data_IF_823675984616
#
_entry.id   IF_823675984616
#
_cell.length_a   1.000
_cell.length_b   1.000
_cell.length_c   1.000
_cell.angle_alpha   90.00
_cell.angle_beta   90.00
_cell.angle_gamma   90.00
#
_symmetry.space_group_name_H-M   'P 1'
#
loop_
_entity.id
_entity.type
_entity.pdbx_description
1 polymer ?
#
# COMPACT_ATOMS: atom_id res chain seq x y z
N UNK A 1 -5.27 -17.87 -15.28
CA UNK A 1 -6.17 -18.37 -14.39
C UNK A 1 -7.69 -17.38 -15.06
N UNK A 2 -8.69 -18.39 -14.96
CA UNK A 2 -9.99 -17.70 -15.71
C UNK A 2 -10.48 -16.80 -14.95
N UNK A 3 -11.19 -15.80 -15.11
CA UNK A 3 -11.94 -15.41 -14.67
C UNK A 3 -13.07 -14.53 -15.29
N UNK A 4 -14.11 -14.35 -14.45
CA UNK A 4 -15.51 -13.54 -14.96
C UNK A 4 -15.55 -12.61 -14.51
N UNK A 5 -15.79 -11.05 -15.07
CA UNK A 5 -16.10 -10.14 -14.71
C UNK A 5 -17.74 -9.47 -14.01
N UNK A 6 -18.27 -9.07 -12.96
CA UNK A 6 -19.40 -8.75 -12.80
C UNK A 6 -19.36 -6.84 -12.79
N UNK A 7 -19.77 -6.46 -13.40
CA UNK A 7 -20.04 -4.94 -13.52
C UNK A 7 -18.92 -3.86 -14.55
N UNK A 8 -19.67 -3.87 -15.86
CA UNK A 8 -19.43 -3.68 -16.96
C UNK A 8 -19.52 -1.89 -17.00
N UNK A 9 -19.56 -1.40 -16.10
CA UNK A 9 -19.26 0.03 -15.61
C UNK A 9 -18.38 0.80 -15.79
N UNK A 10 -17.70 1.95 -15.52
CA UNK A 10 -16.99 2.99 -15.62
C UNK A 10 -15.41 2.40 -15.64
N UNK A 11 -15.35 2.37 -14.28
CA UNK A 11 -14.17 0.99 -13.73
C UNK A 11 -13.61 0.15 -14.42
N UNK A 12 -14.38 -0.83 -15.17
CA UNK A 12 -14.08 -2.05 -16.14
C UNK A 12 -13.27 -1.70 -17.38
N UNK A 13 -13.24 -0.57 -17.69
CA UNK A 13 -12.01 -0.18 -18.90
C UNK A 13 -10.85 -0.20 -17.66
N UNK A 14 -10.76 0.24 -16.50
CA UNK A 14 -9.33 0.54 -15.79
C UNK A 14 -8.81 -0.72 -15.81
N UNK A 15 -9.79 -1.65 -15.19
CA UNK A 15 -9.24 -3.18 -14.98
C UNK A 15 -8.81 -3.83 -16.02
N UNK A 16 -9.56 -3.61 -17.37
CA UNK A 16 -9.34 -4.28 -18.85
C UNK A 16 -8.25 -3.62 -19.45
N UNK A 17 -7.62 -2.42 -19.01
CA UNK A 17 -6.83 -2.10 -19.97
C UNK A 17 -5.10 -2.86 -20.23
N UNK A 18 -5.12 -3.73 -18.53
CA UNK A 18 -4.09 -4.41 -18.42
C UNK A 18 -4.02 -5.92 -18.55
N UNK A 19 -5.12 -6.12 -18.97
CA UNK A 19 -5.71 -7.66 -18.34
C UNK A 19 -4.93 -8.64 -19.11
N UNK A 20 -4.26 -8.22 -20.46
CA UNK A 20 -3.22 -8.69 -21.40
C UNK A 20 -1.85 -8.77 -20.81
N UNK A 21 -1.22 -8.06 -19.95
CA UNK A 21 -0.14 -8.10 -19.50
C UNK A 21 0.11 -9.30 -18.07
N UNK A 22 -0.88 -9.61 -17.50
CA UNK A 22 -1.27 -10.74 -16.58
C UNK A 22 -1.55 -11.93 -17.63
N UNK A 23 -1.62 -12.91 -16.34
CA UNK A 23 -2.14 -14.42 -16.47
C UNK A 23 -3.63 -14.63 -16.37
N UNK A 24 -4.41 -13.82 -16.44
CA UNK A 24 -5.98 -13.93 -16.38
C UNK A 24 -6.55 -13.90 -17.56
N UNK A 25 -7.41 -14.36 -17.56
CA UNK A 25 -8.34 -14.64 -18.99
C UNK A 25 -9.81 -14.53 -18.73
N UNK A 26 -10.18 -13.97 -19.44
CA UNK A 26 -11.75 -13.26 -18.94
C UNK A 26 -12.67 -14.23 -19.81
N UNK A 27 -13.69 -15.02 -19.26
CA UNK A 27 -14.38 -15.88 -19.68
C UNK A 27 -15.69 -15.14 -19.76
N UNK A 28 -16.26 -14.54 -19.29
CA UNK A 28 -17.12 -13.91 -19.06
C UNK A 28 -17.35 -12.54 -18.51
N UNK A 29 -18.76 -11.45 -18.86
CA UNK A 29 -18.62 -10.62 -18.31
C UNK A 29 -20.35 -10.43 -17.84
N UNK A 30 -20.68 -9.88 -16.69
CA UNK A 30 -22.26 -9.76 -16.14
C UNK A 30 -22.42 -8.13 -16.10
N UNK A 31 -23.00 -7.73 -16.60
CA UNK A 31 -23.85 -6.16 -16.15
C UNK A 31 -25.56 -6.28 -16.40
N UNK A 32 -26.49 -6.00 -15.23
CA UNK A 32 -27.61 -6.05 -15.75
C UNK A 32 -28.03 -5.00 -16.77
N UNK A 33 -27.36 -3.78 -17.26
CA UNK A 33 -27.51 -3.41 -18.53
C UNK A 33 -26.67 -4.53 -19.95
N UNK A 34 -27.40 -5.42 -20.35
CA UNK A 34 -27.56 -6.66 -21.55
C UNK A 34 -26.42 -5.43 -22.18
N UNK A 35 -26.36 -4.31 -23.06
CA UNK A 35 -26.00 -4.02 -23.61
C UNK A 35 -24.23 -3.76 -23.37
N UNK A 36 -24.42 -3.41 -22.60
CA UNK A 36 -22.66 -2.53 -21.65
C UNK A 36 -22.02 -3.97 -21.44
N UNK A 37 -23.02 -4.91 -20.89
CA UNK A 37 -21.72 -6.52 -21.24
C UNK A 37 -21.94 -6.87 -22.47
N UNK A 38 -22.54 -6.97 -23.11
CA UNK A 38 -22.46 -7.72 -24.64
C UNK A 38 -21.15 -6.94 -25.38
N UNK A 39 -20.89 -5.29 -25.13
CA UNK A 39 -20.03 -4.64 -25.69
C UNK A 39 -18.54 -4.60 -25.14
N UNK A 40 -18.50 -5.12 -24.04
CA UNK A 40 -17.33 -5.55 -22.70
C UNK A 40 -16.83 -6.67 -23.31
N UNK A 41 -17.89 -7.71 -23.68
CA UNK A 41 -17.35 -9.09 -23.83
C UNK A 41 -16.98 -9.87 -25.01
N UNK A 42 -17.51 -8.99 -25.95
CA UNK A 42 -17.54 -9.02 -27.97
C UNK A 42 -15.50 -8.36 -27.41
N UNK A 43 -15.32 -7.28 -26.89
CA UNK A 43 -13.92 -7.16 -27.33
C UNK A 43 -12.89 -7.99 -26.66
N UNK A 44 -13.42 -8.66 -25.82
CA UNK A 44 -12.34 -9.92 -24.99
C UNK A 44 -12.76 -11.17 -25.29
N UNK A 45 -13.63 -11.36 -26.25
CA UNK A 45 -13.92 -13.18 -26.91
C UNK A 45 -14.67 -13.80 -25.21
N UNK A 46 -15.00 -13.46 -24.85
CA UNK A 46 -16.06 -13.50 -23.29
C UNK A 46 -17.48 -13.70 -23.66
N UNK A 47 -18.04 -14.79 -22.92
CA UNK A 47 -19.76 -14.51 -22.88
C UNK A 47 -20.29 -13.80 -21.99
N UNK A 48 -21.64 -13.04 -22.41
CA UNK A 48 -22.55 -11.96 -21.85
C UNK A 48 -23.20 -12.48 -21.22
N UNK A 49 -23.41 -12.16 -19.98
CA UNK A 49 -24.63 -12.35 -19.43
C UNK A 49 -25.24 -11.11 -18.79
N UNK A 50 -27.04 -11.23 -18.51
CA UNK A 50 -27.87 -10.00 -17.88
C UNK A 50 -27.84 -10.52 -16.27
N UNK A 51 -27.64 -11.37 -15.59
CA UNK A 51 -27.70 -11.47 -14.49
C UNK A 51 -26.42 -12.60 -13.67
N UNK A 52 -26.05 -12.22 -12.17
CA UNK A 52 -25.04 -12.87 -11.49
C UNK A 52 -25.40 -14.28 -11.47
N UNK A 53 -26.79 -14.60 -11.28
CA UNK A 53 -27.29 -16.17 -10.76
C UNK A 53 -26.91 -16.98 -12.13
N UNK A 54 -27.45 -16.80 -13.29
CA UNK A 54 -26.91 -17.21 -14.67
C UNK A 54 -25.79 -17.32 -14.99
N UNK A 55 -24.73 -16.45 -14.55
CA UNK A 55 -23.57 -16.47 -14.61
C UNK A 55 -22.50 -17.46 -13.72
N UNK A 56 -23.01 -17.71 -12.64
CA UNK A 56 -22.32 -18.79 -11.72
C UNK A 56 -22.79 -20.21 -11.88
N UNK A 57 -24.29 -20.37 -12.53
CA UNK A 57 -24.49 -21.51 -13.32
C UNK A 57 -23.89 -22.22 -14.15
N UNK A 58 -23.65 -20.92 -15.01
CA UNK A 58 -22.94 -21.60 -16.15
C UNK A 58 -21.59 -21.63 -16.56
N UNK A 59 -20.94 -20.28 -15.90
CA UNK A 59 -19.19 -20.45 -15.66
C UNK A 59 -18.47 -21.12 -14.40
N UNK A 60 -17.76 -21.32 -14.52
CA UNK A 60 -16.66 -22.32 -13.83
C UNK A 60 -15.59 -21.81 -13.71
N UNK A 61 -16.12 -20.34 -13.84
CA UNK A 61 -14.26 -19.70 -13.94
C UNK A 61 -13.97 -19.16 -12.36
N UNK A 62 -12.87 -19.69 -11.85
CA UNK A 62 -12.35 -19.69 -9.93
C UNK A 62 -12.59 -18.44 -9.55
N UNK A 63 -12.33 -17.14 -10.37
CA UNK A 63 -11.97 -16.05 -9.79
C UNK A 63 -13.24 -14.96 -10.43
N UNK A 64 -13.97 -14.67 -9.29
CA UNK A 64 -15.01 -13.45 -10.20
C UNK A 64 -14.27 -11.94 -9.39
N UNK A 65 -14.17 -10.85 -10.44
CA UNK A 65 -13.56 -9.74 -10.09
C UNK A 65 -14.91 -9.01 -10.60
N UNK A 66 -15.44 -8.43 -9.08
CA UNK A 66 -16.53 -8.12 -8.75
C UNK A 66 -16.56 -6.20 -8.57
N UNK A 67 -16.61 -5.89 -9.66
CA UNK A 67 -16.51 -4.62 -10.10
C UNK A 67 -17.79 -3.33 -10.05
N UNK A 68 -18.98 -3.90 -9.37
CA UNK A 68 -20.54 -3.44 -9.46
C UNK A 68 -20.47 -2.10 -8.84
N UNK A 69 -22.06 -1.38 -8.72
CA UNK A 69 -21.77 -0.09 -7.97
C UNK A 69 -21.70 -0.58 -6.45
N UNK A 70 -21.55 -0.07 -5.38
CA UNK A 70 -21.11 0.18 -4.13
C UNK A 70 -22.13 -0.45 -3.39
N UNK A 71 -23.56 -0.51 -3.81
CA UNK A 71 -24.30 -1.05 -3.01
C UNK A 71 -24.65 -2.35 -3.34
N UNK A 72 -23.72 -3.10 -4.41
CA UNK A 72 -23.65 -4.02 -4.77
C UNK A 72 -22.85 -5.34 -4.47
N UNK A 73 -21.80 -4.38 -4.17
CA UNK A 73 -20.95 -5.26 -4.04
C UNK A 73 -20.57 -6.46 -3.37
N UNK A 74 -21.47 -6.55 -1.71
CA UNK A 74 -21.84 -7.24 -1.00
C UNK A 74 -22.38 -8.47 -1.52
N UNK A 75 -23.54 -8.73 -2.05
CA UNK A 75 -24.27 -9.27 -2.38
C UNK A 75 -24.14 -9.93 -3.44
N UNK A 76 -23.43 -9.24 -4.67
CA UNK A 76 -22.87 -9.97 -5.50
C UNK A 76 -21.37 -10.62 -5.04
N UNK A 77 -20.24 -10.20 -3.92
CA UNK A 77 -19.35 -10.74 -3.34
C UNK A 77 -20.14 -11.73 -2.47
N UNK A 78 -21.03 -11.96 -1.91
CA UNK A 78 -21.68 -12.98 -1.01
C UNK A 78 -21.55 -14.28 -2.27
N UNK A 79 -23.01 -13.85 -3.00
CA UNK A 79 -23.17 -14.85 -4.64
C UNK A 79 -22.01 -15.36 -4.23
N UNK A 80 -20.86 -15.05 -4.72
CA UNK A 80 -20.02 -15.71 -5.77
C UNK A 80 -19.08 -16.70 -4.57
N UNK A 81 -19.16 -16.25 -3.29
CA UNK A 81 -18.12 -17.13 -2.35
C UNK A 81 -19.09 -18.39 -2.16
N UNK A 82 -20.74 -18.00 -2.31
CA UNK A 82 -21.57 -19.24 -2.15
C UNK A 82 -21.72 -19.94 -3.09
N UNK A 83 -20.93 -19.74 -4.47
CA UNK A 83 -21.02 -20.60 -5.65
C UNK A 83 -19.44 -21.25 -5.53
N UNK A 84 -18.76 -20.99 -4.45
CA UNK A 84 -17.22 -21.51 -4.75
C UNK A 84 -16.15 -21.09 -4.96
N UNK A 85 -16.31 -19.26 -5.36
CA UNK A 85 -15.46 -18.96 -6.19
C UNK A 85 -14.57 -17.71 -5.16
N UNK A 86 -13.26 -17.82 -5.75
CA UNK A 86 -12.99 -16.57 -5.13
C UNK A 86 -13.17 -15.03 -5.48
N UNK A 87 -13.07 -14.27 -5.00
CA UNK A 87 -13.27 -12.55 -5.48
C UNK A 87 -11.89 -12.11 -5.27
N UNK A 88 -12.01 -10.87 -5.96
CA UNK A 88 -11.52 -9.91 -5.77
C UNK A 88 -12.83 -8.78 -5.82
N UNK A 89 -13.16 -8.07 -5.01
CA UNK A 89 -14.38 -6.74 -5.32
C UNK A 89 -12.96 -5.35 -5.37
N UNK A 90 -14.07 -4.49 -5.76
CA UNK A 90 -13.99 -3.00 -5.89
C UNK A 90 -14.17 -2.53 -4.41
N UNK A 91 -13.74 -1.42 -3.74
CA UNK A 91 -13.92 -0.75 -3.11
C UNK A 91 -15.43 -0.19 -2.68
N UNK A 92 -16.25 0.36 -2.01
CA UNK A 92 -15.54 -0.14 -0.44
C UNK A 92 -16.18 -1.76 -0.53
N UNK A 93 -15.77 -2.69 0.47
CA UNK A 93 -16.09 -4.31 0.26
C UNK A 93 -17.80 -4.50 0.77
N UNK A 94 -18.44 -3.64 1.34
CA UNK A 94 -19.61 -3.42 1.82
C UNK A 94 -20.17 -1.84 2.12
N UNK A 95 -21.04 -1.39 2.21
CA UNK A 95 -21.37 -0.29 3.24
C UNK A 95 -21.43 -0.46 4.47
N UNK A 96 -21.93 -1.48 5.54
CA UNK A 96 -22.17 -1.92 6.56
C UNK A 96 -20.91 -3.11 7.08
N UNK A 97 -20.37 -2.50 8.15
CA UNK A 97 -19.07 -2.64 8.93
C UNK A 97 -19.53 -4.30 8.81
N UNK A 98 -21.24 -4.72 9.66
CA UNK A 98 -20.92 -6.08 9.56
C UNK A 98 -21.31 -6.89 8.73
N UNK A 99 -21.55 -6.39 7.70
CA UNK A 99 -21.68 -7.31 6.88
C UNK A 99 -20.53 -7.41 5.78
N UNK A 100 -19.43 -6.53 6.59
CA UNK A 100 -17.90 -6.32 5.53
C UNK A 100 -17.35 -7.89 6.34
N UNK A 101 -17.33 -7.73 7.65
CA UNK A 101 -17.10 -8.60 8.48
C UNK A 101 -17.76 -10.39 8.05
N UNK A 102 -19.18 -10.41 8.09
CA UNK A 102 -19.48 -11.36 7.42
C UNK A 102 -18.89 -11.87 6.13
N UNK A 103 -18.30 -11.31 5.19
CA UNK A 103 -17.67 -11.79 4.67
C UNK A 103 -16.85 -12.32 4.27
N UNK A 104 -16.19 -11.81 5.20
CA UNK A 104 -14.64 -12.18 5.16
C UNK A 104 -14.72 -13.82 6.10
N UNK A 105 -15.69 -13.89 7.21
CA UNK A 105 -15.67 -14.67 7.79
C UNK A 105 -16.52 -16.06 7.09
N UNK A 106 -17.59 -15.67 5.50
CA UNK A 106 -17.45 -16.31 4.96
C UNK A 106 -16.68 -17.23 3.96
N UNK A 107 -15.88 -16.05 3.62
CA UNK A 107 -14.55 -16.28 2.57
C UNK A 107 -13.39 -17.69 3.56
N UNK A 108 -13.21 -17.49 5.13
CA UNK A 108 -12.75 -18.04 5.56
C UNK A 108 -13.39 -19.38 5.45
N UNK A 109 -14.65 -19.62 6.00
CA UNK A 109 -15.32 -20.60 6.76
C UNK A 109 -15.27 -21.84 5.57
N UNK A 110 -15.14 -21.24 3.77
CA UNK A 110 -15.08 -21.56 2.53
C UNK A 110 -13.75 -21.94 1.86
N UNK A 111 -12.73 -21.59 2.95
CA UNK A 111 -11.42 -21.15 2.06
C UNK A 111 -11.08 -20.94 0.71
N UNK A 112 -11.85 -19.50 0.63
CA UNK A 112 -11.58 -19.07 -0.56
C UNK A 112 -10.58 -17.48 -0.20
N UNK A 113 -9.73 -17.43 -1.19
CA UNK A 113 -9.25 -16.21 -1.00
C UNK A 113 -10.27 -14.44 -1.32
N UNK A 114 -10.29 -13.45 -0.61
CA UNK A 114 -10.92 -12.43 -0.82
C UNK A 114 -10.10 -10.96 -0.58
N UNK A 115 -9.85 -10.58 -2.07
CA UNK A 115 -9.07 -9.34 -1.67
C UNK A 115 -10.10 -8.08 -2.03
N UNK A 116 -9.94 -7.08 -1.66
CA UNK A 116 -10.54 -5.62 -1.72
C UNK A 116 -9.43 -4.33 -2.44
N UNK A 117 -10.09 -3.37 -3.46
CA UNK A 117 -9.20 -2.56 -3.70
C UNK A 117 -9.54 -1.45 -2.34
N UNK A 118 -8.59 -0.47 -2.47
CA UNK A 118 -8.24 -0.33 -3.40
C UNK A 118 -6.37 -0.98 -3.04
N UNK A 119 -5.79 -1.23 -4.00
CA UNK A 119 -4.29 -1.61 -3.94
C UNK A 119 -3.27 -0.59 -4.03
N UNK A 120 -3.46 0.83 -3.67
CA UNK A 120 -2.42 1.90 -3.57
C UNK A 120 -1.30 2.07 -2.92
N UNK A 121 -1.67 1.04 -1.32
CA UNK A 121 -0.46 0.61 -0.83
C UNK A 121 0.54 0.32 -1.37
N UNK A 122 0.66 -0.61 -2.79
CA UNK A 122 1.42 -1.44 -3.71
C UNK A 122 2.03 -0.84 -4.62
N UNK A 123 1.71 0.96 -4.41
CA UNK A 123 2.05 1.95 -6.08
C UNK A 123 3.64 2.66 -5.25
N UNK A 124 4.24 3.10 -6.47
CA UNK A 124 5.36 3.06 -5.87
C UNK A 124 5.54 4.83 -5.22
N UNK A 125 5.06 5.61 -5.41
CA UNK A 125 5.19 6.45 -4.32
C UNK A 125 4.83 6.58 -2.70
N UNK A 126 3.49 5.51 -2.93
CA UNK A 126 2.79 4.87 -1.67
C UNK A 126 4.07 3.81 -0.71
N UNK A 127 4.37 3.33 -1.92
CA UNK A 127 5.79 2.30 -1.03
C UNK A 127 7.13 2.97 -0.77
N UNK A 128 7.54 4.11 -1.42
CA UNK A 128 8.27 4.95 -0.99
C UNK A 128 8.16 5.93 0.39
N UNK A 129 7.11 6.48 0.54
CA UNK A 129 6.59 7.17 1.44
C UNK A 129 6.76 6.09 3.00
N UNK A 130 6.13 4.54 2.59
CA UNK A 130 6.20 3.87 3.12
C UNK A 130 7.63 3.41 3.81
N UNK A 131 8.31 3.49 3.11
CA UNK A 131 10.43 3.39 3.46
C UNK A 131 10.32 4.54 4.42
N UNK A 132 10.53 5.65 4.05
CA UNK A 132 11.00 6.37 4.38
C UNK A 132 10.28 6.64 5.99
N UNK A 133 9.15 6.03 6.38
CA UNK A 133 8.41 6.01 7.72
C UNK A 133 9.11 4.67 8.81
N UNK A 134 9.80 3.60 7.25
CA UNK A 134 9.79 2.35 8.16
C UNK A 134 11.61 3.22 8.62
N UNK A 135 12.17 4.29 7.74
CA UNK A 135 13.42 4.19 7.99
C UNK A 135 13.83 5.04 8.97
N UNK A 136 12.61 5.67 9.73
CA UNK A 136 12.77 6.39 10.95
C UNK A 136 13.14 8.04 10.85
N UNK A 137 13.02 8.22 9.39
CA UNK A 137 13.42 9.72 8.96
C UNK A 137 12.38 10.86 9.69
N UNK A 138 11.63 10.59 9.81
CA UNK A 138 10.39 11.64 10.67
C UNK A 138 10.63 11.30 12.14
N UNK A 139 11.18 10.34 12.93
CA UNK A 139 10.99 10.14 14.19
C UNK A 139 9.67 9.12 14.44
N UNK A 140 9.18 8.93 15.47
CA UNK A 140 8.01 8.98 15.50
C UNK A 140 6.88 9.41 15.04
N UNK A 141 6.33 9.59 14.07
CA UNK A 141 4.85 9.65 13.99
C UNK A 141 4.30 10.41 14.88
N UNK A 142 3.31 11.39 15.01
CA UNK A 142 2.57 12.30 16.14
C UNK A 142 0.89 12.16 15.73
N UNK A 143 1.27 13.44 14.30
CA UNK A 143 0.09 13.88 13.12
C UNK A 143 -0.11 13.14 12.06
N UNK A 144 -1.31 13.42 11.72
CA UNK A 144 -1.45 13.43 10.42
C UNK A 144 -2.47 13.93 9.96
N UNK A 145 -2.46 14.78 8.62
CA UNK A 145 -3.79 15.20 8.18
C UNK A 145 -4.09 14.74 6.78
N UNK A 146 -5.21 14.30 6.28
CA UNK A 146 -5.52 13.61 5.15
C UNK A 146 -6.83 14.12 4.66
N UNK A 147 -6.37 14.82 3.47
CA UNK A 147 -7.57 14.48 2.48
C UNK A 147 -7.81 14.05 1.54
N UNK A 148 -9.17 13.97 1.79
CA UNK A 148 -10.13 13.34 0.32
C UNK A 148 -10.67 13.86 -0.39
N UNK A 149 -10.62 14.31 -1.27
CA UNK A 149 -11.40 15.57 -2.18
C UNK A 149 -12.00 14.75 -3.29
N UNK A 150 -12.92 13.52 -3.25
CA UNK A 150 -13.20 13.05 -4.59
C UNK A 150 -13.02 14.26 -5.95
N UNK A 151 -13.79 15.19 -5.70
CA UNK A 151 -14.43 16.29 -6.41
C UNK A 151 -15.64 16.30 -6.38
N UNK A 152 -16.18 17.50 -7.27
CA UNK A 152 -17.79 17.60 -7.40
C UNK A 152 -17.93 15.97 -8.51
N UNK A 153 -18.37 15.08 -8.50
CA UNK A 153 -18.70 13.63 -8.78
C UNK A 153 -19.18 14.46 -10.65
N UNK A 154 -20.55 15.19 -10.44
CA UNK A 154 -20.91 15.65 -11.84
C UNK A 154 -20.20 16.23 -12.84
N UNK A 155 -18.52 16.55 -12.24
CA UNK A 155 -17.58 17.75 -12.85
C UNK A 155 -17.02 16.40 -14.03
N UNK A 156 -17.10 15.61 -13.43
CA UNK A 156 -16.36 14.39 -14.18
C UNK A 156 -16.52 12.60 -14.14
N UNK A 157 -17.60 12.51 -13.66
CA UNK A 157 -18.60 11.45 -13.87
C UNK A 157 -19.71 11.15 -14.43
N UNK A 158 -19.77 10.74 -15.69
CA UNK A 158 -21.54 10.94 -16.44
C UNK A 158 -22.60 10.27 -15.41
N UNK A 159 -22.16 9.45 -14.48
CA UNK A 159 -23.16 8.86 -13.36
C UNK A 159 -23.12 8.81 -12.18
N UNK A 160 -22.96 10.15 -11.40
CA UNK A 160 -22.81 9.91 -9.90
C UNK A 160 -23.68 9.65 -9.08
N UNK A 161 -24.63 9.16 -9.87
CA UNK A 161 -25.53 8.70 -8.16
C UNK A 161 -25.13 7.18 -6.98
N UNK A 162 -24.31 6.63 -7.34
CA UNK A 162 -23.67 6.11 -6.48
C UNK A 162 -23.21 6.69 -5.43
N UNK A 163 -21.90 7.48 -6.33
CA UNK A 163 -21.73 8.92 -5.22
C UNK A 163 -22.39 9.14 -4.40
N UNK A 164 -23.50 9.30 -4.80
CA UNK A 164 -24.25 10.52 -3.48
C UNK A 164 -25.06 9.85 -2.95
N UNK A 165 -25.02 7.95 -3.15
CA UNK A 165 -25.69 7.76 -2.19
C UNK A 165 -25.02 6.41 -1.11
N UNK A 166 -23.93 6.88 -1.55
CA UNK A 166 -23.10 6.86 0.01
C UNK A 166 -22.07 7.94 0.09
N UNK A 167 -21.62 9.16 -0.49
CA UNK A 167 -20.72 9.99 0.26
C UNK A 167 -19.57 9.90 -0.30
N UNK A 168 -18.36 10.53 0.33
CA UNK A 168 -17.29 10.97 0.17
C UNK A 168 -16.36 10.01 0.74
N UNK A 169 -17.06 9.30 2.30
CA UNK A 169 -16.02 8.06 2.95
C UNK A 169 -15.68 6.99 2.04
N UNK A 170 -16.71 6.29 1.53
CA UNK A 170 -16.73 4.94 0.99
C UNK A 170 -16.33 5.06 -0.20
N UNK A 171 -15.66 6.17 -1.03
CA UNK A 171 -15.28 6.25 -2.55
C UNK A 171 -13.92 7.01 -2.10
N UNK A 172 -13.62 7.83 -1.89
CA UNK A 172 -12.62 8.59 -1.89
C UNK A 172 -11.72 8.47 -0.20
N UNK A 173 -12.44 8.63 0.95
CA UNK A 173 -11.69 8.27 2.12
C UNK A 173 -10.99 6.79 2.32
N UNK A 174 -11.50 6.09 1.78
CA UNK A 174 -10.50 4.71 1.35
C UNK A 174 -9.59 4.76 1.35
N UNK A 175 -9.14 5.83 0.85
CA UNK A 175 -7.14 5.69 -0.33
C UNK A 175 -6.81 5.86 0.69
N UNK A 176 -6.34 7.66 1.76
CA UNK A 176 -5.57 7.22 2.61
C UNK A 176 -6.42 6.66 3.67
N UNK A 177 -7.31 6.60 4.10
CA UNK A 177 -7.04 5.17 5.65
C UNK A 177 -6.62 4.17 4.89
N UNK A 178 -7.02 3.21 4.22
CA UNK A 178 -6.28 2.04 3.55
C UNK A 178 -4.62 2.32 3.80
N UNK A 179 -4.24 3.54 3.40
CA UNK A 179 -2.26 3.60 3.63
C UNK A 179 -2.47 3.65 4.99
N UNK A 180 -2.69 4.44 6.05
CA UNK A 180 -2.93 4.58 6.94
C UNK A 180 -2.85 3.44 8.03
N UNK A 181 -3.84 3.03 7.69
CA UNK A 181 -4.36 1.54 8.28
C UNK A 181 -3.20 0.10 7.69
N UNK A 182 -2.41 0.66 6.67
CA UNK A 182 -1.66 -0.61 6.24
C UNK A 182 -0.28 -0.04 6.78
N UNK A 183 0.20 0.95 6.90
CA UNK A 183 1.48 1.41 8.11
C UNK A 183 1.26 1.62 9.34
N UNK A 184 0.31 1.78 10.23
CA UNK A 184 0.17 2.21 11.37
C UNK A 184 -0.94 1.31 11.59
N UNK A 185 -1.46 0.28 11.54
CA UNK A 185 -2.32 -0.57 11.86
C UNK A 185 -3.58 0.07 11.92
N UNK A 186 -4.63 -1.16 12.88
CA UNK A 186 -5.49 -0.42 12.73
C UNK A 186 -5.98 1.31 13.85
N UNK A 187 -7.26 1.89 12.90
CA UNK A 187 -7.30 2.83 13.71
C UNK A 187 -8.04 2.51 14.71
N UNK A 188 -7.95 3.02 16.54
CA UNK A 188 -8.68 2.20 17.36
C UNK A 188 -10.01 3.17 17.65
N UNK A 189 -10.21 4.58 17.50
CA UNK A 189 -10.86 5.34 17.50
C UNK A 189 -11.28 6.61 17.03
N UNK A 190 -12.52 6.93 16.52
CA UNK A 190 -12.89 7.78 15.72
C UNK A 190 -13.46 8.56 16.89
N UNK A 191 -12.86 9.97 17.58
CA UNK A 191 -12.57 11.36 18.42
C UNK A 191 -13.57 11.90 18.70
N UNK A 192 -13.57 12.52 16.80
CA UNK A 192 -14.63 13.59 16.78
C UNK A 192 -15.25 13.44 15.04
N UNK A 193 -16.35 13.86 14.94
CA UNK A 193 -16.21 13.85 13.59
C UNK A 193 -18.18 14.53 13.45
N UNK A 194 -17.63 15.29 12.32
CA UNK A 194 -18.97 16.70 12.35
C UNK A 194 -19.20 16.30 10.09
N UNK A 195 -20.25 16.86 10.00
CA UNK A 195 -20.97 15.89 8.40
C UNK A 195 -21.16 17.78 8.02
N UNK A 196 -21.44 17.75 6.75
CA UNK A 196 -22.19 19.21 6.31
C UNK A 196 -22.39 18.61 4.86
N UNK A 197 -23.34 19.58 4.43
CA UNK A 197 -23.66 18.94 2.71
C UNK A 197 -23.97 20.43 1.76
N UNK A 198 -22.52 20.73 1.82
CA UNK A 198 -22.54 22.10 0.83
C UNK A 198 -22.56 21.71 -0.15
N UNK A 199 -23.90 21.94 -1.31
CA UNK A 199 -23.75 21.39 -3.09
C UNK A 199 -24.29 22.96 -3.85
N UNK A 200 -23.86 23.02 -4.54
CA UNK A 200 -23.97 24.21 -5.74
C UNK A 200 -25.42 24.43 -5.99
N UNK A 201 -26.37 25.39 -5.40
CA UNK A 201 -28.00 25.62 -5.55
C UNK A 201 -28.15 25.39 -7.23
N UNK A 202 -26.90 26.03 -8.16
CA UNK A 202 -27.29 25.60 -9.54
C UNK A 202 -27.53 24.26 -9.75
N UNK A 203 -27.15 23.64 -8.98
CA UNK A 203 -27.16 21.66 -9.34
C UNK A 203 -28.30 21.03 -9.54
N UNK A 204 -28.58 20.50 -10.76
CA UNK A 204 -30.04 19.57 -10.71
C UNK A 204 -29.85 18.42 -9.97
N UNK A 205 -28.93 17.54 -9.40
CA UNK A 205 -28.43 16.47 -9.15
C UNK A 205 -28.21 16.71 -7.61
N UNK A 206 -28.82 16.19 -6.55
CA UNK A 206 -28.78 16.79 -5.31
C UNK A 206 -28.35 15.17 -4.78
N UNK A 207 -27.36 15.32 -4.02
CA UNK A 207 -26.61 14.14 -2.92
C UNK A 207 -27.60 13.65 -1.75
N UNK A 208 -27.72 12.68 -2.16
CA UNK A 208 -28.27 11.91 -1.05
C UNK A 208 -27.59 11.99 0.64
N UNK A 209 -25.99 11.65 0.44
CA UNK A 209 -25.38 11.64 2.10
C UNK A 209 -24.61 13.06 2.02
N UNK A 210 -23.89 13.61 3.26
CA UNK A 210 -23.10 14.63 3.16
C UNK A 210 -22.14 14.49 2.67
N UNK A 211 -21.79 15.71 2.02
CA UNK A 211 -20.99 15.98 0.49
C UNK A 211 -19.59 16.72 1.22
N UNK A 212 -19.50 17.05 2.57
CA UNK A 212 -18.41 16.96 3.30
C UNK A 212 -18.28 16.28 4.91
N UNK A 213 -16.96 16.13 4.83
CA UNK A 213 -17.35 15.17 6.47
C UNK A 213 -15.76 15.33 6.76
N UNK A 214 -15.62 16.19 8.49
CA UNK A 214 -14.62 16.17 8.78
C UNK A 214 -14.22 15.20 10.29
N UNK A 215 -13.75 14.30 10.15
CA UNK A 215 -12.85 13.24 11.20
C UNK A 215 -11.41 13.53 12.11
N UNK A 216 -11.37 13.00 13.35
CA UNK A 216 -10.38 13.03 14.03
C UNK A 216 -10.05 11.37 14.35
N UNK A 217 -8.94 10.87 13.88
CA UNK A 217 -8.79 9.42 14.25
C UNK A 217 -7.63 9.11 15.29
N UNK A 218 -8.00 7.92 16.21
CA UNK A 218 -6.87 7.86 16.89
C UNK A 218 -6.51 6.36 16.47
N UNK A 219 -5.15 6.00 16.14
CA UNK A 219 -4.28 4.75 15.60
C UNK A 219 -4.01 3.71 17.11
N UNK A 220 -4.17 2.58 16.85
CA UNK A 220 -3.57 2.01 17.46
C UNK A 220 -2.24 2.22 18.00
N UNK A 221 -1.63 2.34 16.84
CA UNK A 221 -0.11 2.77 17.06
C UNK A 221 0.76 3.91 17.26
N UNK A 222 -0.79 4.81 17.63
CA UNK A 222 -0.28 6.30 18.05
C UNK A 222 -0.22 7.63 17.03
N UNK A 223 -0.76 7.85 15.83
CA UNK A 223 -0.79 8.46 15.03
C UNK A 223 -2.28 9.28 15.64
N UNK A 224 -2.25 10.43 15.57
CA UNK A 224 -3.40 11.16 15.53
C UNK A 224 -3.94 11.84 14.59
N UNK A 225 -4.76 11.77 13.49
CA UNK A 225 -5.32 11.66 12.31
C UNK A 225 -6.34 12.53 12.06
N UNK A 226 -5.88 13.83 11.40
CA UNK A 226 -7.25 14.98 10.97
C UNK A 226 -7.80 14.05 9.24
N UNK A 227 -9.45 13.84 9.31
CA UNK A 227 -9.44 13.64 8.08
C UNK A 227 -10.22 14.59 7.54
N UNK A 228 -9.99 15.03 6.13
CA UNK A 228 -11.36 15.90 5.22
C UNK A 228 -11.71 15.18 4.42
N UNK A 229 -13.02 14.60 3.98
CA UNK A 229 -13.43 14.04 2.64
C UNK A 229 -14.58 15.03 2.32
N UNK A 230 -14.20 15.32 0.78
CA UNK A 230 -15.07 15.90 0.27
C UNK A 230 -15.93 15.52 -1.24
N UNK A 231 -17.46 15.86 -1.41
CA UNK A 231 -18.00 15.85 -3.38
C UNK A 231 -17.83 17.41 -3.30
N UNK A 232 -17.62 17.99 -2.47
CA UNK A 232 -18.04 19.50 -3.06
C UNK A 232 -17.03 20.14 -3.53
N UNK A 233 -15.21 19.96 -3.01
CA UNK A 233 -14.01 20.51 -3.47
C UNK A 233 -13.86 20.05 -4.60
N UNK A 234 -13.28 20.91 -6.01
CA UNK A 234 -13.08 20.31 -7.11
C UNK A 234 -12.32 19.32 -6.98
N UNK A 235 -12.27 18.42 -8.61
CA UNK A 235 -11.36 17.52 -8.33
C UNK A 235 -9.97 17.46 -8.91
N UNK A 236 -9.76 19.23 -9.66
CA UNK A 236 -7.62 19.46 -9.23
C UNK A 236 -7.97 20.72 -8.23
N UNK A 237 -8.35 20.63 -7.33
CA UNK A 237 -8.07 21.29 -6.25
C UNK A 237 -6.55 20.97 -6.18
N UNK A 238 -5.87 22.01 -5.43
CA UNK A 238 -4.70 21.39 -4.53
C UNK A 238 -4.25 20.14 -3.98
N UNK A 239 -5.08 20.38 -2.72
CA UNK A 239 -5.32 18.71 -1.54
C UNK A 239 -6.17 18.25 -2.39
N UNK A 240 -5.61 16.88 -3.15
CA UNK A 240 -6.71 16.05 -3.62
C UNK A 240 -7.06 14.98 -2.77
N UNK A 241 -6.05 13.79 -3.05
CA UNK A 241 -5.71 13.02 -1.69
C UNK A 241 -4.69 13.08 -1.02
N UNK A 242 -4.15 14.27 -0.98
CA UNK A 242 -2.77 14.66 -0.26
C UNK A 242 -3.04 13.93 1.23
N UNK A 243 -1.74 13.38 1.69
CA UNK A 243 -1.41 13.12 3.07
C UNK A 243 0.11 13.37 3.75
N UNK A 244 -0.11 13.97 4.76
CA UNK A 244 1.12 14.63 5.53
C UNK A 244 0.87 13.93 6.82
N UNK A 245 2.33 13.77 6.83
CA UNK A 245 2.49 13.04 8.08
C UNK A 245 3.85 13.71 9.14
N UNK A 246 3.35 14.03 10.43
CA UNK A 246 4.17 14.82 10.95
C UNK A 246 5.11 13.80 12.32
N UNK A 247 5.98 13.36 11.99
CA UNK A 247 7.39 13.32 13.46
C UNK A 247 8.24 14.57 14.12
N UNK A 248 8.57 13.88 15.36
CA UNK A 248 9.42 14.21 16.32
C UNK A 248 10.89 14.68 15.57
N UNK A 249 11.35 14.24 14.33
CA UNK A 249 12.08 15.02 13.32
C UNK A 249 11.86 15.32 12.41
N UNK A 250 10.91 15.12 11.63
CA UNK A 250 10.26 15.73 10.44
C UNK A 250 9.07 15.29 9.51
N UNK A 251 8.65 15.53 8.91
CA UNK A 251 7.41 15.61 8.09
C UNK A 251 7.57 15.00 6.44
N UNK A 252 6.56 13.87 6.41
CA UNK A 252 6.60 13.32 5.11
C UNK A 252 5.44 14.04 4.74
N UNK A 253 5.50 14.34 2.81
CA UNK A 253 3.84 14.65 2.42
C UNK A 253 3.81 13.85 1.12
N UNK A 254 2.73 13.14 1.05
CA UNK A 254 2.38 11.90 -0.16
C UNK A 254 1.40 13.25 -0.65
N UNK A 255 1.84 13.05 -1.49
CA UNK A 255 0.54 14.32 -2.30
C UNK A 255 -1.19 13.46 -3.03
N UNK A 256 -0.38 12.20 -3.38
CA UNK A 256 -1.52 11.83 -3.98
C UNK A 256 -1.69 10.36 -3.32
N UNK A 257 -2.68 10.23 -2.30
CA UNK A 257 -2.85 8.43 -2.25
C UNK A 257 -3.45 7.69 -2.71
N UNK A 258 -3.79 8.05 -3.53
CA UNK A 258 -5.10 7.18 -4.91
C UNK A 258 -3.91 7.12 -6.20
N UNK A 259 -3.14 7.39 -6.18
CA UNK A 259 -2.07 7.23 -7.31
C UNK A 259 -1.89 5.96 -7.71
N UNK A 260 -1.60 5.67 -9.05
CA UNK A 260 -1.14 4.00 -9.37
C UNK A 260 0.06 4.69 -10.40
N UNK A 261 0.27 5.79 -10.99
CA UNK A 261 1.69 5.98 -11.10
C UNK A 261 2.53 6.81 -10.14
N UNK A 262 4.09 6.90 -10.70
CA UNK A 262 5.29 7.42 -9.48
C UNK A 262 5.73 8.41 -10.35
N UNK A 263 6.04 9.38 -9.57
CA UNK A 263 6.76 10.78 -9.84
C UNK A 263 7.77 11.79 -8.64
N UNK A 264 8.63 12.03 -9.26
CA UNK A 264 9.49 13.10 -8.96
C UNK A 264 9.06 13.40 -7.61
N UNK A 265 7.99 14.28 -7.61
CA UNK A 265 7.33 15.00 -6.95
C UNK A 265 6.36 14.35 -6.00
N UNK A 266 6.11 13.14 -6.15
CA UNK A 266 5.10 12.39 -5.39
C UNK A 266 4.79 12.53 -4.06
N UNK A 267 5.74 12.29 -3.46
CA UNK A 267 6.75 11.89 -2.24
C UNK A 267 7.91 13.13 -1.82
N UNK A 268 7.44 14.17 -0.89
CA UNK A 268 8.29 15.22 -0.43
C UNK A 268 8.64 14.68 1.12
N UNK A 269 10.01 15.54 2.00
CA UNK A 269 10.43 15.28 2.75
C UNK A 269 10.65 16.56 3.35
N UNK A 270 10.62 17.34 4.64
CA UNK A 270 10.85 18.61 5.33
C UNK A 270 11.41 17.97 6.51
N UNK A 271 12.38 18.35 6.82
CA UNK A 271 13.82 18.32 8.27
C UNK A 271 12.84 19.08 9.10
N UNK A 272 13.01 19.09 10.38
CA UNK A 272 12.89 20.17 11.07
C UNK A 272 13.16 21.04 11.32
N UNK A 273 12.90 22.46 10.77
CA UNK A 273 13.15 23.75 10.32
C UNK A 273 13.90 23.93 8.91
N UNK A 274 13.73 23.00 8.05
CA UNK A 274 14.08 23.02 6.36
C UNK A 274 12.42 23.44 5.75
N UNK A 275 12.50 23.33 4.51
CA UNK A 275 11.43 23.32 3.33
C UNK A 275 11.29 21.84 2.72
N UNK A 276 10.31 21.97 2.59
CA UNK A 276 9.97 20.01 1.32
C UNK A 276 10.85 20.03 0.77
N UNK A 277 11.61 19.04 0.44
CA UNK A 277 12.51 18.36 -0.78
C UNK A 277 11.85 17.09 -1.40
N UNK A 278 11.52 17.10 -2.81
CA UNK A 278 11.44 16.13 -3.65
C UNK A 278 12.20 14.79 -3.02
N UNK A 279 11.69 13.68 -2.86
CA UNK A 279 12.23 12.41 -2.89
C UNK A 279 11.77 11.60 -4.01
N UNK A 280 12.68 11.91 -4.99
CA UNK A 280 12.18 10.65 -6.40
C UNK A 280 12.25 9.40 -6.10
N UNK A 281 12.05 8.86 -6.89
CA UNK A 281 11.70 7.18 -7.42
C UNK A 281 13.34 6.38 -7.35
N UNK A 282 13.86 5.93 -6.59
CA UNK A 282 14.87 5.18 -6.30
C UNK A 282 15.35 4.16 -7.24
N UNK A 283 14.60 3.68 -8.30
CA UNK A 283 14.43 2.55 -9.23
C UNK A 283 13.52 3.30 -10.56
N UNK A 284 13.65 2.54 -11.51
CA UNK A 284 12.32 2.54 -12.55
C UNK A 284 10.96 2.72 -12.13
N UNK A 285 10.25 3.87 -12.45
CA UNK A 285 8.71 3.83 -11.85
C UNK A 285 8.41 2.37 -12.53
N UNK A 286 7.35 1.56 -12.13
CA UNK A 286 6.93 0.77 -12.58
C UNK A 286 5.54 0.96 -11.68
N UNK A 287 4.97 1.74 -13.14
CA UNK A 287 3.46 1.90 -13.25
C UNK A 287 2.30 0.71 -12.72
N UNK A 288 1.71 0.54 -12.09
CA UNK A 288 0.77 -0.40 -11.44
C UNK A 288 -0.31 0.47 -12.24
N UNK A 289 -1.14 -1.20 -12.09
CA UNK A 289 -2.55 -0.89 -13.18
C UNK A 289 -3.80 -1.77 -12.09
N UNK A 290 -4.94 -0.76 -11.51
CA UNK A 290 -6.09 -1.49 -11.36
C UNK A 290 -6.17 -3.36 -11.42
N UNK A 291 -5.83 -3.84 -12.09
CA UNK A 291 -5.87 -5.43 -12.67
C UNK A 291 -4.83 -6.42 -12.02
N UNK A 292 -3.82 -5.04 -11.27
CA UNK A 292 -2.75 -6.51 -10.28
C UNK A 292 -3.44 -6.41 -9.39
N UNK A 293 -4.34 -6.07 -8.71
CA UNK A 293 -5.18 -6.70 -7.49
C UNK A 293 -5.53 -8.11 -8.19
N UNK A 294 -6.39 -7.84 -8.85
CA UNK A 294 -6.85 -9.38 -9.40
C UNK A 294 -5.95 -10.73 -9.51
N UNK A 295 -4.69 -9.90 -10.35
CA UNK A 295 -3.47 -11.06 -10.69
C UNK A 295 -2.55 -11.43 -9.43
N UNK A 296 -2.53 -10.89 -8.62
CA UNK A 296 -2.31 -10.74 -7.48
C UNK A 296 -3.03 -11.84 -6.68
N UNK A 297 -3.62 -11.65 -6.55
CA UNK A 297 -4.87 -12.68 -6.05
C UNK A 297 -4.98 -13.99 -6.70
N UNK A 298 -5.26 -13.86 -8.38
CA UNK A 298 -4.89 -15.21 -8.99
C UNK A 298 -3.38 -16.14 -8.82
N UNK A 299 -2.62 -15.32 -8.54
CA UNK A 299 -1.24 -15.84 -8.80
C UNK A 299 -1.01 -16.50 -6.84
N UNK A 300 -1.79 -16.13 -5.98
CA UNK A 300 -1.95 -16.41 -5.00
C UNK A 300 -2.68 -17.86 -4.98
N UNK A 301 -3.33 -17.74 -5.37
CA UNK A 301 -4.30 -19.46 -5.47
C UNK A 301 -3.87 -20.12 -6.37
N UNK A 302 -2.92 -19.88 -7.57
CA UNK A 302 -1.89 -20.95 -7.67
C UNK A 302 -1.26 -21.58 -7.47
N UNK A 303 -0.75 -20.83 -6.36
CA UNK A 303 0.11 -21.26 -5.51
C UNK A 303 -0.55 -21.79 -4.11
N UNK A 304 -2.00 -22.24 -4.05
CA UNK A 304 -2.71 -22.98 -3.19
C UNK A 304 -2.58 -22.09 -1.87
N UNK A 305 -2.16 -20.43 -1.76
CA UNK A 305 -2.67 -19.63 -0.71
C UNK A 305 -4.39 -18.92 -1.04
N UNK A 306 -4.98 -18.61 -0.01
CA UNK A 306 -6.30 -17.54 -0.11
C UNK A 306 -6.01 -16.58 0.74
N UNK A 307 -5.08 -15.74 0.13
CA UNK A 307 -4.95 -14.46 1.04
C UNK A 307 -6.80 -13.65 1.02
N UNK A 308 -6.67 -13.21 2.21
CA UNK A 308 -7.60 -11.86 3.33
C UNK A 308 -7.10 -10.69 3.61
N UNK A 309 -6.07 -10.72 3.55
CA UNK A 309 -5.64 -9.33 4.33
C UNK A 309 -6.15 -8.08 3.65
N UNK A 310 -6.22 -8.24 2.52
CA UNK A 310 -6.76 -6.59 1.56
C UNK A 310 -8.17 -6.45 1.99
N UNK A 311 -8.58 -7.56 2.01
CA UNK A 311 -10.08 -7.48 2.57
C UNK A 311 -10.81 -6.92 3.48
N UNK A 312 -9.65 -8.02 4.56
CA UNK A 312 -9.82 -7.64 6.11
C UNK A 312 -9.74 -6.36 6.51
N UNK A 313 -8.45 -5.41 5.62
CA UNK A 313 -8.08 -4.11 5.55
C UNK A 313 -9.49 -3.56 5.29
N UNK A 314 -9.84 -3.65 4.05
CA UNK A 314 -11.28 -3.19 3.56
C UNK A 314 -12.27 -2.97 4.62
N UNK A 315 -13.06 -4.21 4.84
CA UNK A 315 -13.96 -4.08 6.04
C UNK A 315 -13.52 -3.64 6.99
N UNK A 316 -12.14 -3.47 8.05
CA UNK A 316 -11.39 -2.43 8.71
C UNK A 316 -11.89 -0.75 8.56
N UNK A 317 -11.38 -0.49 6.81
CA UNK A 317 -11.90 0.71 6.84
C UNK A 317 -13.19 1.53 6.51
N UNK A 318 -14.08 0.19 6.28
CA UNK A 318 -15.44 -0.25 6.15
C UNK A 318 -16.52 0.44 8.01
N UNK A 319 -15.74 -0.17 8.80
CA UNK A 319 -16.12 -0.32 10.02
C UNK A 319 -15.66 1.06 10.16
N UNK A 320 -14.40 2.09 10.12
CA UNK A 320 -13.92 3.51 10.15
C UNK A 320 -15.16 4.17 10.27
N UNK A 321 -15.76 4.15 8.51
CA UNK A 321 -16.44 5.02 8.30
C UNK A 321 -17.84 5.00 8.39
N UNK A 322 -18.53 3.77 8.50
CA UNK A 322 -19.49 3.55 9.86
C UNK A 322 -19.78 4.02 11.07
N UNK A 323 -18.24 4.44 12.02
CA UNK A 323 -17.91 4.96 13.23
C UNK A 323 -17.87 6.63 13.01
N UNK A 324 -17.24 6.75 11.64
CA UNK A 324 -17.47 8.69 11.26
C UNK A 324 -19.07 8.86 11.57
N UNK A 325 -20.03 8.38 10.28
CA UNK A 325 -21.15 8.55 10.21
C UNK A 325 -21.36 8.92 11.79
N UNK A 326 -21.25 7.79 12.51
CA UNK A 326 -22.40 7.62 13.73
C UNK A 326 -21.94 8.16 14.91
N UNK A 327 -20.86 8.80 14.84
CA UNK A 327 -20.22 10.15 15.84
C UNK A 327 -20.12 11.59 15.29
N UNK A 328 -20.82 11.91 13.83
CA UNK A 328 -20.99 12.94 12.73
C UNK A 328 -22.86 12.90 13.08
N UNK A 329 -23.60 11.44 13.16
CA UNK A 329 -24.93 12.42 13.49
C UNK A 329 -25.22 11.94 14.86
N UNK A 330 -23.83 12.04 15.69
CA UNK A 330 -24.48 12.75 17.64
C UNK A 330 -24.62 10.95 18.42
N UNK A 331 -24.31 9.90 17.70
CA UNK A 331 -24.42 8.70 18.37
C UNK A 331 -22.63 8.83 19.23
N UNK A 332 -22.69 9.20 19.91
CA UNK A 332 -21.22 9.35 20.82
C UNK A 332 -20.84 10.96 21.25
N UNK A 333 -21.69 11.55 22.16
CA UNK A 333 -20.57 12.43 22.39
C UNK A 333 -19.56 12.62 22.98
N UNK A 334 -18.55 11.14 23.30
CA UNK A 334 -17.42 10.96 23.77
C UNK A 334 -16.69 10.07 22.67
N UNK A 335 -17.01 10.45 21.35
CA UNK A 335 -16.50 9.71 20.30
C UNK A 335 -16.67 7.77 20.10
N UNK A 336 -16.67 6.83 19.19
CA UNK A 336 -16.78 5.81 19.15
C UNK A 336 -15.30 4.76 18.85
N UNK A 337 -15.62 3.84 19.65
CA UNK A 337 -14.19 3.04 19.62
C UNK A 337 -14.59 1.94 18.78
N UNK A 338 -13.45 1.69 18.15
CA UNK A 338 -13.91 0.40 17.03
C UNK A 338 -13.18 -1.01 17.58
N UNK A 339 -14.50 -1.72 17.30
CA UNK A 339 -13.89 -2.94 17.86
C UNK A 339 -13.36 -3.46 16.82
N UNK A 340 -11.76 -3.81 17.07
CA UNK A 340 -11.10 -4.27 15.86
C UNK A 340 -10.97 -6.00 16.30
N UNK A 341 -11.26 -6.90 15.61
CA UNK A 341 -10.37 -8.36 15.16
C UNK A 341 -8.97 -8.07 15.14
N UNK A 342 -8.14 -8.58 16.14
CA UNK A 342 -6.74 -7.79 16.62
C UNK A 342 -6.11 -8.98 15.30
N UNK A 343 -6.24 -9.90 14.74
CA UNK A 343 -5.92 -10.59 13.68
C UNK A 343 -6.28 -9.57 12.05
N UNK A 344 -6.55 -9.05 12.35
CA UNK A 344 -7.45 -8.48 10.74
C UNK A 344 -6.43 -7.60 10.07
N UNK A 345 -5.40 -6.79 10.59
CA UNK A 345 -4.70 -5.35 10.33
C UNK A 345 -3.40 -5.60 10.03
N UNK A 346 -2.41 -6.73 10.12
CA UNK A 346 -0.89 -6.66 10.54
C UNK A 346 -0.62 -7.27 9.35
N UNK A 347 -0.33 -6.14 8.32
CA UNK A 347 0.46 -6.21 7.02
C UNK A 347 2.20 -6.36 7.62
N UNK A 348 3.12 -6.71 7.14
CA UNK A 348 4.76 -6.73 7.20
C UNK A 348 5.08 -5.33 7.51
N UNK A 349 4.53 -4.31 6.89
CA UNK A 349 5.17 -2.82 6.83
C UNK A 349 4.66 -2.53 8.56
N UNK A 350 3.78 -3.02 8.96
CA UNK A 350 3.23 -2.21 10.08
C UNK A 350 4.55 -2.59 11.83
N UNK A 351 4.96 -3.52 11.36
CA UNK A 351 6.34 -3.86 12.52
C UNK A 351 7.29 -2.58 11.82
N UNK A 352 7.73 -2.38 10.83
CA UNK A 352 8.76 -1.49 10.80
C UNK A 352 8.79 -0.16 11.08
N UNK A 353 7.01 0.55 10.88
CA UNK A 353 6.72 1.68 11.23
C UNK A 353 6.74 2.16 12.61
N UNK A 354 6.50 0.89 13.76
CA UNK A 354 6.10 1.13 14.92
C UNK A 354 6.96 1.55 16.10
N UNK A 355 8.53 1.11 15.23
CA UNK A 355 9.33 0.99 16.80
C UNK A 355 9.37 1.82 18.25
N UNK A 356 9.19 1.27 19.34
CA UNK A 356 8.47 1.43 20.61
C UNK A 356 10.18 2.33 20.94
N UNK A 357 10.15 3.60 21.98
CA UNK A 357 11.10 4.51 22.02
C UNK A 357 11.73 2.98 23.17
N UNK A 358 12.89 2.65 23.26
CA UNK A 358 13.67 2.07 24.31
C UNK A 358 14.00 3.42 25.13
N UNK A 359 14.26 3.09 26.38
CA UNK A 359 14.65 4.09 27.75
C UNK A 359 16.29 4.05 27.49
N UNK A 360 16.75 5.39 27.06
CA UNK A 360 18.09 5.73 27.10
C UNK A 360 18.86 6.46 27.76
N UNK A 361 19.37 5.60 29.36
CA UNK A 361 19.98 6.47 30.72
C UNK A 361 20.65 5.37 31.14
N UNK A 362 21.54 5.09 30.19
CA UNK A 362 22.83 4.86 30.83
C UNK A 362 23.99 6.20 30.53
N UNK A 363 24.46 6.68 31.19
CA UNK A 363 25.48 7.77 32.22
C UNK A 363 27.05 6.86 31.74
N UNK A 364 27.32 7.24 30.25
CA UNK A 364 28.89 7.15 30.18
C UNK A 364 30.15 7.80 30.64
N UNK A 365 30.24 6.69 31.69
CA UNK A 365 31.64 7.05 32.88
C UNK A 365 33.05 7.10 31.75
N UNK A 366 33.38 8.17 31.58
CA UNK A 366 34.71 7.24 31.12
C UNK A 366 36.20 7.53 32.37
N UNK A 367 36.20 5.70 31.83
CA UNK A 367 37.65 5.91 33.03
C UNK A 367 38.82 5.36 31.72
N UNK A 368 40.39 5.96 32.28
CA UNK A 368 41.44 5.98 31.61
C UNK A 368 42.31 4.98 32.08
N UNK A 369 43.60 5.07 30.71
CA UNK A 369 44.35 4.47 31.21
C UNK A 369 44.98 2.81 30.87
N UNK A 370 46.00 2.44 30.19
CA UNK A 370 46.63 1.08 30.16
C UNK A 370 47.24 0.71 28.62
N UNK A 371 48.83 0.92 29.27
CA UNK A 371 49.83 0.19 27.67
C UNK A 371 49.93 -0.33 27.37
N UNK A 372 50.43 -0.27 26.03
CA UNK A 372 50.97 -1.19 24.83
C UNK A 372 51.66 -2.19 25.03
N UNK A 373 51.90 -3.18 24.24
CA UNK A 373 52.55 -4.41 24.00
C UNK A 373 52.85 -5.24 22.36
N UNK A 374 53.64 -4.69 22.09
CA UNK A 374 54.12 -5.39 20.52
C UNK A 374 54.48 -6.83 20.89
N UNK A 375 54.17 -7.96 20.13
CA UNK A 375 55.15 -8.64 19.54
C UNK A 375 54.79 -8.98 18.16
N UNK A 376 55.97 -9.08 17.33
CA UNK A 376 56.34 -9.39 16.05
C UNK A 376 56.37 -11.43 16.08
N UNK A 377 56.22 -11.99 14.92
CA UNK A 377 57.49 -12.28 14.46
C UNK A 377 57.11 -13.18 13.29
N UNK A 378 57.83 -13.38 12.25
CA UNK A 378 57.68 -13.34 10.64
C UNK A 378 57.76 -14.90 10.90
N UNK A 379 57.44 -15.21 8.82
CA UNK A 379 58.14 -16.00 7.69
C UNK A 379 58.62 -17.70 8.04
N UNK A 380 57.79 -18.18 7.00
CA UNK A 380 58.69 -18.96 6.32
C UNK A 380 58.54 -19.84 4.94
N UNK A 381 59.12 -18.77 3.66
CA UNK A 381 58.82 -19.60 2.40
C UNK A 381 59.23 -21.00 2.42
N UNK A 382 59.18 -21.83 1.30
CA UNK A 382 60.20 -22.50 -0.02
C UNK A 382 59.02 -23.60 -0.89
N UNK A 383 60.20 -23.18 -1.91
CA UNK A 383 60.12 -23.35 -3.53
C UNK A 383 59.44 -24.68 -4.28
N UNK A 384 58.88 -24.53 -5.16
CA UNK A 384 59.29 -25.48 -6.39
C UNK A 384 58.29 -26.64 -6.54
N UNK A 385 57.53 -26.98 -7.85
CA UNK A 385 57.48 -27.62 -9.11
C UNK A 385 56.54 -28.80 -9.43
N UNK A 386 56.19 -28.74 -10.67
CA UNK A 386 55.93 -29.69 -11.87
C UNK A 386 54.72 -30.83 -11.35
N UNK A 387 53.72 -30.47 -11.75
CA UNK A 387 52.64 -31.83 -12.01
C UNK A 387 51.02 -32.09 -11.87
N UNK A 388 50.71 -31.56 -13.43
CA UNK A 388 48.90 -31.95 -13.61
C UNK A 388 48.96 -33.57 -13.19
N UNK A 389 47.68 -33.68 -12.77
CA UNK A 389 46.70 -34.12 -13.68
C UNK A 389 44.88 -33.50 -12.78
N UNK A 390 44.84 -33.73 -13.68
CA UNK A 390 42.83 -34.36 -13.00
C UNK A 390 42.44 -34.31 -11.83
N UNK A 391 41.46 -33.55 -11.96
CA UNK A 391 40.43 -33.52 -11.04
C UNK A 391 38.95 -34.03 -11.38
N UNK A 392 38.52 -35.19 -11.15
CA UNK A 392 37.44 -35.63 -10.91
C UNK A 392 36.42 -35.07 -10.38
N UNK A 393 34.94 -34.93 -10.32
CA UNK A 393 34.52 -34.01 -9.60
C UNK A 393 34.01 -34.72 -8.40
N UNK A 394 34.43 -35.08 -7.01
CA UNK A 394 34.22 -35.33 -5.74
C UNK A 394 32.71 -34.88 -5.08
N UNK A 395 31.91 -35.80 -5.01
CA UNK A 395 30.63 -35.32 -4.38
C UNK A 395 30.88 -34.96 -3.04
N UNK A 396 31.42 -33.99 -2.43
CA UNK A 396 31.61 -34.15 -0.82
C UNK A 396 30.32 -33.53 -0.40
N UNK A 397 29.63 -34.20 0.58
CA UNK A 397 28.30 -34.28 0.80
C UNK A 397 28.27 -32.72 2.07
N UNK A 398 27.76 -31.71 1.81
CA UNK A 398 27.58 -30.26 2.37
C UNK A 398 27.57 -30.98 3.98
N UNK A 399 27.99 -30.39 5.39
CA UNK A 399 27.60 -31.17 6.79
C UNK A 399 26.61 -30.96 7.46
N UNK A 400 25.88 -31.74 7.93
CA UNK A 400 24.27 -31.16 8.16
C UNK A 400 24.29 -30.20 9.53
N UNK A 401 23.21 -29.09 9.23
CA UNK A 401 23.18 -28.19 10.35
C UNK A 401 23.15 -28.88 11.49
N UNK A 402 24.14 -28.12 12.53
CA UNK A 402 24.47 -28.13 14.05
C UNK A 402 23.28 -27.57 14.43
N UNK A 403 22.41 -28.17 15.49
CA UNK A 403 20.91 -27.60 16.17
C UNK A 403 21.60 -25.91 16.99
N UNK A 404 21.90 -24.87 16.90
CA UNK A 404 22.01 -24.03 17.94
C UNK A 404 20.87 -24.21 18.94
N UNK A 405 21.90 -23.58 20.03
CA UNK A 405 21.23 -23.93 21.29
C UNK A 405 20.19 -22.58 22.04
N UNK A 406 19.15 -22.69 22.30
CA UNK A 406 18.05 -21.62 22.86
C UNK A 406 18.76 -20.60 23.36
N UNK A 407 18.72 -19.28 22.46
CA UNK A 407 19.25 -18.42 23.07
C UNK A 407 17.81 -17.70 23.45
N UNK A 408 17.59 -17.06 24.16
CA UNK A 408 16.45 -15.96 24.69
C UNK A 408 16.85 -14.74 23.61
N UNK A 409 15.66 -14.26 23.08
CA UNK A 409 15.99 -13.51 21.90
C UNK A 409 15.98 -12.10 22.67
N UNK A 410 16.61 -11.41 23.24
CA UNK A 410 16.78 -10.07 23.21
C UNK A 410 16.42 -9.04 21.82
N UNK A 411 15.40 -9.24 20.80
CA UNK A 411 15.77 -8.99 19.56
C UNK A 411 15.14 -7.11 19.58
N UNK A 412 16.64 -6.93 19.76
CA UNK A 412 17.04 -5.33 19.23
C UNK A 412 17.90 -5.84 18.26
N UNK A 413 17.21 -6.02 17.22
CA UNK A 413 18.04 -5.58 15.62
C UNK A 413 18.62 -4.55 15.78
N UNK A 414 20.14 -4.28 15.71
CA UNK A 414 20.67 -2.93 14.91
C UNK A 414 19.91 -2.48 13.79
N UNK A 415 19.01 -1.77 13.92
CA UNK A 415 18.84 -0.76 12.68
C UNK A 415 19.98 0.24 12.26
N UNK A 416 20.46 -0.13 10.97
CA UNK A 416 21.35 0.15 10.31
C UNK A 416 20.22 1.61 9.33
N UNK A 417 21.24 3.13 10.03
CA UNK A 417 20.40 4.53 9.12
C UNK A 417 20.10 3.83 7.54
N UNK A 418 19.56 4.43 7.09
CA UNK A 418 18.90 5.06 5.86
C UNK A 418 20.34 4.95 4.96
N UNK A 419 20.79 3.85 4.38
CA UNK A 419 22.17 4.14 3.33
C UNK A 419 21.49 4.76 1.98
N UNK A 420 21.73 5.93 1.58
CA UNK A 420 21.98 5.98 0.18
C UNK A 420 22.86 5.70 -0.69
N UNK A 421 22.80 4.99 -1.61
CA UNK A 421 23.55 4.55 -2.91
C UNK A 421 23.11 5.29 -4.06
N UNK A 422 24.28 5.78 -4.71
CA UNK A 422 24.46 7.18 -5.92
C UNK A 422 25.57 6.79 -6.55
N UNK A 423 25.54 6.58 -7.95
CA UNK A 423 26.58 6.67 -8.99
C UNK A 423 26.01 7.53 -9.68
N UNK A 424 27.20 8.30 -10.65
CA UNK A 424 28.63 8.40 -11.04
C UNK A 424 29.29 9.82 -11.02
N UNK A 425 30.62 9.80 -11.00
CA UNK A 425 30.94 10.88 -11.40
C UNK A 425 31.64 11.20 -12.90
N UNK A 426 31.31 10.52 -13.67
CA UNK A 426 30.88 10.65 -15.08
C UNK A 426 29.75 10.27 -15.90
N UNK A 427 29.11 11.46 -16.62
CA UNK A 427 27.99 11.32 -17.98
C UNK A 427 28.77 11.87 -18.88
N UNK A 428 28.50 11.65 -19.88
CA UNK A 428 28.81 11.99 -21.38
C UNK A 428 29.98 12.84 -21.40
N UNK A 429 31.13 12.15 -20.93
CA UNK A 429 32.51 12.34 -20.96
C UNK A 429 32.57 14.06 -20.05
N UNK A 430 31.53 13.88 -19.07
CA UNK A 430 31.96 15.67 -18.17
C UNK A 430 31.80 14.94 -16.78
N UNK A 431 32.46 15.79 -16.04
CA UNK A 431 32.25 15.91 -14.18
C UNK A 431 30.80 16.00 -13.38
N UNK A 432 30.09 15.82 -13.49
CA UNK A 432 29.14 16.35 -12.64
C UNK A 432 29.21 16.78 -11.32
N UNK A 433 29.11 17.92 -10.75
CA UNK A 433 29.34 18.94 -9.89
C UNK A 433 28.10 18.12 -8.66
N UNK A 434 28.56 17.58 -7.74
CA UNK A 434 27.33 16.92 -6.97
C UNK A 434 27.11 17.95 -6.08
N UNK A 435 27.53 18.98 -5.59
CA UNK A 435 27.07 19.61 -4.85
C UNK A 435 25.67 19.79 -4.07
N UNK A 436 24.69 19.89 -5.09
CA UNK A 436 23.66 20.22 -5.20
C UNK A 436 23.29 18.93 -4.87
N UNK A 437 22.92 18.09 -5.79
CA UNK A 437 22.76 16.35 -5.29
C UNK A 437 22.99 15.68 -4.09
N UNK A 438 23.83 16.00 -3.41
CA UNK A 438 24.28 15.55 -1.67
C UNK A 438 23.74 16.41 -1.17
N UNK A 439 23.28 18.05 -1.12
CA UNK A 439 22.74 18.79 -0.22
C UNK A 439 21.25 18.07 -0.40
N UNK A 440 20.54 18.18 -1.84
CA UNK A 440 19.70 17.58 -1.65
C UNK A 440 18.83 15.96 -0.79
N UNK A 441 20.41 15.35 -1.47
CA UNK A 441 20.10 13.67 -0.59
C UNK A 441 20.32 13.73 0.77
N UNK A 442 20.77 15.10 1.45
CA UNK A 442 21.35 15.54 3.09
C UNK A 442 19.60 16.06 3.89
N UNK A 443 18.97 16.32 2.77
CA UNK A 443 18.08 17.34 3.20
C UNK A 443 16.66 16.31 2.56
N UNK A 444 16.95 15.38 1.87
CA UNK A 444 16.04 14.38 1.89
C UNK A 444 16.39 13.58 2.82
N UNK A 445 17.38 13.51 4.25
CA UNK A 445 17.06 12.77 4.94
C UNK A 445 17.99 11.45 4.95
N UNK A 446 18.88 11.56 4.14
CA UNK A 446 19.93 10.49 3.56
C UNK A 446 20.90 10.61 4.86
N UNK A 447 21.66 9.48 4.92
CA UNK A 447 22.61 9.67 6.25
C UNK A 447 23.87 9.13 6.30
N UNK A 448 24.15 7.73 4.89
CA UNK A 448 25.23 7.13 4.60
C UNK A 448 25.36 7.29 2.63
N UNK A 449 26.28 8.27 2.72
CA UNK A 449 26.44 8.12 1.04
C UNK A 449 27.48 7.41 0.75
N UNK A 450 27.39 6.55 -0.17
CA UNK A 450 28.69 5.68 -0.79
C UNK A 450 28.61 6.39 -2.10
N UNK A 451 29.67 6.79 -2.53
CA UNK A 451 30.16 7.07 -4.16
C UNK A 451 31.21 6.00 -4.39
N UNK A 452 30.47 5.12 -5.01
CA UNK A 452 31.40 4.14 -6.04
C UNK A 452 31.31 4.74 -7.69
N UNK A 453 32.96 4.72 -7.66
CA UNK A 453 33.23 5.07 -9.36
C UNK A 453 33.40 3.73 -10.07
N UNK A 454 32.59 3.50 -10.63
CA UNK A 454 32.61 2.64 -11.87
C UNK A 454 33.56 3.38 -13.02
N UNK A 455 34.83 2.61 -12.50
CA UNK A 455 36.28 3.17 -13.38
C UNK A 455 35.95 1.59 -14.50
N UNK A 456 35.24 1.87 -15.94
CA UNK A 456 35.05 1.31 -17.26
C UNK A 456 36.66 0.16 -17.26
N UNK A 457 37.06 -0.40 -16.51
CA UNK A 457 37.96 -1.50 -16.28
C UNK A 457 37.78 -2.81 -16.25
N UNK A 458 36.50 -2.69 -16.71
CA UNK A 458 36.26 -4.20 -16.37
C UNK A 458 36.55 -5.51 -17.72
N UNK A 459 37.34 -4.93 -18.37
CA UNK A 459 38.26 -5.35 -19.70
C UNK A 459 39.26 -5.88 -19.12
N UNK A 460 40.17 -5.29 -17.57
CA UNK A 460 41.07 -5.51 -16.57
C UNK A 460 41.22 -6.63 -15.54
N UNK A 461 39.68 -7.26 -15.25
CA UNK A 461 39.55 -7.78 -14.70
C UNK A 461 39.67 -9.41 -15.14
N UNK A 462 40.86 -9.73 -15.95
CA UNK A 462 41.14 -11.35 -16.73
C UNK A 462 42.16 -11.21 -17.66
N UNK A 463 43.12 -10.07 -17.36
CA UNK A 463 44.41 -10.77 -17.87
C UNK A 463 45.62 -11.05 -16.81
#
# INVERSE_FOLDING_TARGET
MKCSLVGAGSVAREYLAGIDDTSLSLDAVCDHDRDRAAAVAAAHDATAYGDVATLLNHESSPLIVNLTSHAAHASVTRAALDADRHVFSEKPLATDAAVAADLIALAERRGLGLACAPINHRCGAQQRAATMLADGRTGPVRMASAHAHVGRVTDWHDRPQSFFEVGPLYDGAVYPLSLLVAWFGPVERVRSADAAAPWPDRSEAVPQKPTHVEATLSFAAGPLVRLTASLYVPHRSREFYGLELHGDDGSVYLRDAGAFVDGDDHVTFGRVGRGYTAVPPQSPAADRGHIDGPARLAAAIREGRTPRESARRGAHVVAVCNAIEDVAEGAGADGAVIETCAEAVAGTAAKAVTGTPADRNETIEVDGGGTAAHRDNSAARRDDSAGGPDFEASTTRLPTPVAQPDRARTDAAIRLPPIGFGCSRYRDDEYVDRRESIATALDAGYRLLDSAELYGNEARIGD
#
